data_IF_061747015870
#
_entry.id   IF_061747015870
#
_cell.length_a   1.000
_cell.length_b   1.000
_cell.length_c   1.000
_cell.angle_alpha   90.00
_cell.angle_beta   90.00
_cell.angle_gamma   90.00
#
_symmetry.space_group_name_H-M   'P 1'
#
loop_
_entity.id
_entity.type
_entity.pdbx_description
1 polymer ?
#
# COMPACT_ATOMS: atom_id res chain seq x y z
N UNK A 1 -9.41 -19.13 -0.90
CA UNK A 1 -8.48 -18.28 -1.31
C UNK A 1 -7.17 -18.78 -1.85
N UNK A 2 -6.87 -18.66 -3.24
CA UNK A 2 -5.63 -19.07 -3.25
C UNK A 2 -4.28 -18.43 -2.24
N UNK A 3 -3.06 -18.79 -1.78
CA UNK A 3 -2.55 -18.37 -0.46
C UNK A 3 -1.97 -17.19 -1.16
N UNK A 4 -1.08 -16.95 -2.18
CA UNK A 4 -1.10 -15.95 -3.17
C UNK A 4 -1.36 -14.29 -2.61
N UNK A 5 -2.79 -14.52 -3.24
CA UNK A 5 -3.86 -13.35 -3.07
C UNK A 5 -4.45 -12.74 -1.29
N UNK A 6 -3.94 -13.81 -0.77
CA UNK A 6 -4.19 -14.05 1.47
C UNK A 6 -2.75 -12.62 1.26
N UNK A 7 -1.54 -13.51 0.50
CA UNK A 7 -0.34 -12.55 1.31
C UNK A 7 -0.20 -11.37 0.49
N UNK A 8 -0.75 -11.35 -0.59
CA UNK A 8 -0.69 -10.04 -0.92
C UNK A 8 -1.51 -8.52 -0.38
N UNK A 9 -2.58 -9.14 0.18
CA UNK A 9 -3.65 -8.09 0.84
C UNK A 9 -3.07 -8.23 1.99
N UNK A 10 -2.65 -8.90 2.62
CA UNK A 10 -1.58 -8.94 4.02
C UNK A 10 -0.71 -8.01 3.67
N UNK A 11 -0.06 -7.89 2.90
CA UNK A 11 1.09 -6.84 2.75
C UNK A 11 0.85 -5.66 2.29
N UNK A 12 -0.64 -5.13 1.54
CA UNK A 12 -1.02 -4.58 1.24
C UNK A 12 -1.33 -3.78 2.69
N UNK A 13 -1.77 -4.34 3.25
CA UNK A 13 -2.67 -3.79 4.61
C UNK A 13 -1.38 -3.16 5.54
N UNK A 14 -0.36 -3.75 5.67
CA UNK A 14 0.95 -3.19 6.11
C UNK A 14 1.10 -2.16 5.88
N UNK A 15 1.32 -1.88 4.24
CA UNK A 15 1.48 -1.03 3.58
C UNK A 15 0.73 0.30 4.02
N UNK A 16 -0.62 0.25 4.02
CA UNK A 16 -1.61 1.27 4.39
C UNK A 16 -0.97 1.56 5.61
N UNK A 17 -1.06 0.90 7.05
CA UNK A 17 -0.52 1.01 8.26
C UNK A 17 0.70 2.31 7.95
N UNK A 18 1.44 2.16 6.86
CA UNK A 18 2.94 2.95 7.43
C UNK A 18 2.58 3.93 6.24
N UNK A 19 1.94 4.14 5.30
CA UNK A 19 1.42 5.17 4.40
C UNK A 19 1.10 6.20 5.68
N UNK A 20 0.12 5.61 6.39
CA UNK A 20 -0.63 6.48 7.34
C UNK A 20 0.68 7.35 8.57
N UNK A 21 1.20 6.14 9.15
CA UNK A 21 1.78 6.08 10.28
C UNK A 21 2.85 7.15 9.89
N UNK A 22 3.77 7.10 9.03
CA UNK A 22 5.19 7.36 8.75
C UNK A 22 5.60 8.43 7.63
N UNK A 23 5.96 9.00 7.84
CA UNK A 23 6.70 9.99 6.48
C UNK A 23 7.80 8.98 5.30
N UNK A 24 7.84 8.04 5.59
CA UNK A 24 8.84 6.99 4.54
C UNK A 24 8.43 7.27 3.27
N UNK A 25 9.25 6.79 2.20
CA UNK A 25 9.26 6.85 1.08
C UNK A 25 8.31 5.63 0.57
N UNK A 26 7.44 5.75 -0.55
CA UNK A 26 6.56 4.83 -1.04
C UNK A 26 7.67 3.47 -1.63
N UNK A 27 8.30 3.66 -2.36
CA UNK A 27 9.64 3.32 -2.92
C UNK A 27 10.09 2.32 -1.58
N UNK A 28 10.31 2.73 -0.23
CA UNK A 28 11.11 2.15 0.51
C UNK A 28 10.18 1.19 1.22
N UNK A 29 8.62 1.49 1.20
CA UNK A 29 7.53 0.51 2.33
C UNK A 29 7.91 -0.83 1.18
N UNK A 30 7.39 -0.35 -0.17
CA UNK A 30 7.53 -1.39 -1.11
C UNK A 30 8.30 -2.57 -1.20
N UNK A 31 9.69 -2.02 -1.19
CA UNK A 31 10.87 -3.13 -1.09
C UNK A 31 10.63 -3.77 0.54
N UNK A 32 10.63 -3.30 1.62
CA UNK A 32 10.36 -3.52 2.83
C UNK A 32 9.48 -4.89 2.84
N UNK A 33 8.54 -4.90 1.93
CA UNK A 33 7.43 -5.74 2.40
C UNK A 33 7.59 -6.99 1.12
N UNK A 34 8.20 -7.07 0.25
CA UNK A 34 9.46 -7.58 -0.16
C UNK A 34 8.83 -7.88 -1.36
N UNK A 35 8.38 -6.62 -2.63
CA UNK A 35 8.06 -6.52 -3.32
C UNK A 35 9.52 -6.20 -4.85
N UNK A 36 9.60 -6.57 -5.88
CA UNK A 36 10.24 -7.07 -6.29
C UNK A 36 10.82 -5.77 -7.02
N UNK A 37 10.01 -4.41 -7.00
CA UNK A 37 9.87 -3.17 -7.98
C UNK A 37 9.02 -2.04 -7.24
N UNK A 38 8.92 -1.23 -7.51
CA UNK A 38 8.28 -0.03 -7.32
C UNK A 38 6.71 0.18 -7.94
N UNK A 39 7.01 -0.46 -9.08
CA UNK A 39 5.88 -0.55 -9.73
C UNK A 39 4.94 -1.77 -9.43
N UNK A 40 5.56 -2.89 -9.68
CA UNK A 40 4.91 -4.03 -9.12
C UNK A 40 4.41 -3.82 -7.67
N UNK A 41 4.90 -3.08 -6.92
CA UNK A 41 4.16 -2.66 -5.75
C UNK A 41 2.73 -1.63 -5.72
N UNK A 42 2.72 -0.18 -6.54
CA UNK A 42 2.05 0.52 -6.68
C UNK A 42 1.33 0.09 -7.73
N UNK A 43 1.16 -1.11 -8.75
CA UNK A 43 0.01 -1.49 -9.43
C UNK A 43 -0.73 -2.70 -8.38
N UNK A 44 0.06 -3.01 -7.81
CA UNK A 44 -0.53 -4.23 -6.75
C UNK A 44 -1.33 -3.85 -5.60
N UNK A 45 -0.95 -2.28 -5.21
CA UNK A 45 -1.51 -1.55 -3.90
C UNK A 45 -3.29 -1.11 -5.06
N UNK A 46 -3.17 -0.69 -6.15
CA UNK A 46 -4.18 -0.07 -6.66
C UNK A 46 -5.04 -1.09 -7.05
N UNK A 47 -4.65 -2.57 -7.39
CA UNK A 47 -5.33 -3.47 -7.36
C UNK A 47 -6.15 -3.62 -6.45
N UNK A 48 -5.67 -3.82 -4.96
CA UNK A 48 -6.42 -3.75 -3.99
C UNK A 48 -7.15 -2.97 -3.27
N UNK A 49 -6.48 -1.76 -3.74
CA UNK A 49 -7.28 -0.67 -3.03
C UNK A 49 -7.77 0.75 -3.49
N UNK A 50 -7.86 0.26 -4.67
CA UNK A 50 -8.34 1.26 -5.60
C UNK A 50 -7.51 2.51 -5.75
N UNK A 51 -6.61 2.87 -5.04
CA UNK A 51 -6.05 4.39 -5.69
C UNK A 51 -4.66 3.56 -5.60
N UNK A 52 -3.31 4.64 -6.03
CA UNK A 52 -2.55 4.83 -5.88
C UNK A 52 -1.47 5.19 -4.28
N UNK A 53 -0.33 4.82 -4.24
CA UNK A 53 0.07 4.70 -2.57
C UNK A 53 0.41 6.10 -2.34
N UNK A 54 0.60 6.67 -3.42
CA UNK A 54 0.64 8.11 -2.94
C UNK A 54 -0.72 9.00 -2.77
N UNK A 55 -1.72 8.66 -3.49
CA UNK A 55 -2.77 9.27 -3.53
C UNK A 55 -3.69 8.84 -1.83
N UNK A 56 -3.12 7.46 -1.77
CA UNK A 56 -3.75 7.22 -0.47
C UNK A 56 -3.20 7.65 0.69
N UNK A 57 -1.86 7.69 0.62
CA UNK A 57 -0.96 8.90 1.69
C UNK A 57 -1.78 10.21 2.09
N UNK A 58 -2.03 10.41 1.09
CA UNK A 58 -2.80 11.91 0.81
C UNK A 58 -4.17 12.26 1.30
N UNK A 59 -4.48 11.54 1.09
CA UNK A 59 -6.18 10.83 1.41
C UNK A 59 -6.25 10.67 3.26
N UNK A 60 -5.78 9.72 2.98
CA UNK A 60 -5.34 9.16 4.83
C UNK A 60 -5.18 10.35 5.42
N UNK A 61 -4.33 11.43 5.67
CA UNK A 61 -3.75 12.10 5.71
C UNK A 61 -4.36 13.87 5.81
N UNK A 62 -5.43 13.67 4.70
CA UNK A 62 -6.28 14.92 4.92
C UNK A 62 -7.74 14.48 5.48
N UNK A 63 -7.50 12.96 6.27
CA UNK A 63 -8.44 12.88 7.07
C UNK A 63 -10.15 12.69 6.63
N UNK A 64 -9.80 11.81 5.05
CA UNK A 64 -11.08 11.02 4.62
C UNK A 64 -11.60 9.84 5.35
N UNK A 65 -12.95 10.48 5.59
CA UNK A 65 -13.97 9.22 6.41
C UNK A 65 -14.32 8.66 5.77
N UNK A 66 -13.40 7.17 6.55
CA UNK A 66 -13.48 5.88 5.94
C UNK A 66 -14.78 5.12 5.15
N UNK A 67 -14.26 4.80 4.05
CA UNK A 67 -15.13 3.85 3.31
C UNK A 67 -14.92 2.46 3.69
#
# INVERSE_FOLDING_TARGET
MPPVEWQLRRRIGEACRRLERTDEAVTSIGFRLGFSSSQYFATSFRRVMGLSPTAFRTAARAGLERF
#
